data_IF_172424380044
#
_entry.id   IF_172424380044
#
_cell.length_a   1.000
_cell.length_b   1.000
_cell.length_c   1.000
_cell.angle_alpha   90.00
_cell.angle_beta   90.00
_cell.angle_gamma   90.00
#
_symmetry.space_group_name_H-M   'P 1'
#
loop_
_entity.id
_entity.type
_entity.pdbx_description
1 polymer ?
#
# COMPACT_ATOMS: atom_id res chain seq x y z
N UNK A 1 34.35 -23.48 -32.97
CA UNK A 1 34.63 -22.07 -32.53
C UNK A 1 33.15 -21.28 -33.56
N UNK A 2 33.11 -19.53 -32.86
CA UNK A 2 32.03 -19.45 -34.02
C UNK A 2 32.58 -17.99 -34.00
N UNK A 3 32.39 -16.67 -35.36
CA UNK A 3 32.41 -16.07 -35.55
C UNK A 3 31.93 -14.90 -34.58
N UNK A 4 32.22 -13.58 -34.74
CA UNK A 4 32.21 -12.71 -33.99
C UNK A 4 30.51 -11.92 -34.69
N UNK A 5 30.42 -12.95 -35.62
CA UNK A 5 29.00 -12.70 -36.66
C UNK A 5 28.12 -13.23 -36.53
N UNK A 6 28.38 -14.40 -36.04
CA UNK A 6 27.36 -15.76 -35.56
C UNK A 6 26.84 -15.55 -34.57
N UNK A 7 27.96 -15.12 -33.32
CA UNK A 7 27.75 -14.76 -31.76
C UNK A 7 26.45 -13.69 -32.05
N UNK A 8 26.83 -12.75 -32.44
CA UNK A 8 26.25 -11.20 -32.40
C UNK A 8 24.74 -11.97 -32.79
N UNK A 9 23.96 -12.65 -33.97
CA UNK A 9 23.16 -13.14 -34.47
C UNK A 9 22.78 -14.19 -33.01
N UNK A 10 23.08 -15.07 -33.01
CA UNK A 10 22.58 -16.12 -31.85
C UNK A 10 22.60 -15.39 -30.76
N UNK A 11 23.65 -14.69 -30.45
CA UNK A 11 23.19 -14.07 -28.57
C UNK A 11 21.99 -13.28 -28.53
N UNK A 12 21.84 -12.33 -29.55
CA UNK A 12 21.30 -11.17 -29.91
C UNK A 12 21.75 -9.77 -29.52
N UNK A 13 23.34 -9.87 -29.25
CA UNK A 13 24.31 -8.57 -28.83
C UNK A 13 24.38 -7.98 -30.43
N UNK A 14 24.37 -6.76 -30.66
CA UNK A 14 25.28 -6.44 -31.81
C UNK A 14 26.76 -6.24 -31.88
N UNK A 15 27.61 -6.89 -32.77
CA UNK A 15 29.01 -6.94 -32.92
C UNK A 15 29.45 -5.89 -32.57
N UNK A 16 29.46 -4.63 -32.36
CA UNK A 16 29.88 -3.52 -32.01
C UNK A 16 29.65 -3.76 -30.16
N UNK A 17 28.83 -4.03 -29.78
CA UNK A 17 28.49 -4.85 -28.40
C UNK A 17 29.55 -5.35 -27.66
N UNK A 18 29.70 -6.42 -28.66
CA UNK A 18 30.51 -7.89 -28.40
C UNK A 18 31.63 -7.25 -28.62
N UNK A 19 32.37 -6.27 -29.21
CA UNK A 19 33.88 -5.42 -29.67
C UNK A 19 33.64 -4.70 -27.60
N UNK A 20 32.78 -4.22 -27.52
CA UNK A 20 32.70 -3.48 -26.29
C UNK A 20 32.63 -4.27 -24.75
N UNK A 21 32.36 -5.31 -24.84
CA UNK A 21 32.48 -6.42 -24.06
C UNK A 21 33.73 -6.85 -23.62
N UNK A 22 34.15 -7.20 -24.75
CA UNK A 22 35.93 -7.65 -24.89
C UNK A 22 36.54 -6.37 -24.15
N UNK A 23 36.74 -5.21 -24.50
CA UNK A 23 37.33 -3.84 -24.12
C UNK A 23 37.47 -3.81 -22.53
N UNK A 24 36.08 -3.95 -22.56
CA UNK A 24 35.41 -4.15 -20.67
C UNK A 24 35.70 -5.44 -20.32
N UNK A 25 36.41 -6.09 -20.60
CA UNK A 25 37.02 -7.75 -19.84
C UNK A 25 35.52 -8.38 -19.47
N UNK A 26 34.54 -8.19 -19.78
CA UNK A 26 33.09 -8.86 -19.45
C UNK A 26 32.89 -10.31 -20.12
N UNK A 27 33.30 -10.01 -21.33
CA UNK A 27 33.43 -11.14 -22.59
C UNK A 27 34.37 -11.39 -23.62
N UNK A 28 35.37 -11.65 -22.94
CA UNK A 28 36.59 -11.96 -23.83
C UNK A 28 36.73 -12.77 -24.94
N UNK A 29 37.06 -12.75 -26.10
CA UNK A 29 37.21 -13.80 -27.22
C UNK A 29 37.88 -15.36 -26.67
N UNK A 30 37.50 -16.25 -26.89
CA UNK A 30 38.31 -17.32 -27.02
C UNK A 30 39.66 -16.85 -28.12
N UNK A 31 39.76 -16.68 -29.05
CA UNK A 31 41.01 -16.30 -30.05
C UNK A 31 40.34 -15.11 -30.79
N UNK A 32 41.38 -14.29 -30.54
CA UNK A 32 41.79 -13.46 -31.88
C UNK A 32 42.86 -13.46 -32.51
N UNK A 33 42.50 -13.39 -33.90
CA UNK A 33 43.17 -13.93 -34.94
C UNK A 33 44.38 -12.78 -35.41
N UNK A 34 45.54 -12.84 -35.19
CA UNK A 34 46.97 -11.84 -34.92
C UNK A 34 46.94 -10.95 -36.12
N UNK A 35 46.35 -11.27 -37.02
CA UNK A 35 46.81 -10.87 -38.88
C UNK A 35 45.83 -10.08 -38.96
N UNK A 36 44.28 -10.55 -38.82
CA UNK A 36 43.05 -10.10 -39.24
C UNK A 36 42.18 -9.28 -38.19
N UNK A 37 42.74 -9.10 -36.53
CA UNK A 37 42.18 -9.08 -35.56
C UNK A 37 40.81 -9.81 -35.58
N UNK A 38 40.26 -10.33 -36.14
CA UNK A 38 39.10 -11.46 -36.09
C UNK A 38 38.51 -11.92 -35.28
N UNK A 39 38.18 -11.68 -34.27
CA UNK A 39 37.42 -12.57 -33.14
C UNK A 39 36.28 -13.68 -32.76
N UNK A 40 36.94 -14.95 -32.57
CA UNK A 40 36.47 -16.23 -32.29
C UNK A 40 36.20 -16.31 -30.76
N UNK A 41 35.31 -17.11 -30.87
CA UNK A 41 34.37 -17.89 -29.34
C UNK A 41 34.11 -19.15 -29.52
N UNK A 42 33.88 -19.55 -28.04
CA UNK A 42 33.40 -21.27 -27.92
C UNK A 42 32.04 -21.30 -27.76
N UNK A 43 31.85 -22.63 -28.24
CA UNK A 43 30.49 -22.80 -27.56
C UNK A 43 29.66 -22.13 -26.27
N UNK A 44 30.65 -22.59 -25.44
CA UNK A 44 30.22 -22.18 -23.94
C UNK A 44 29.93 -20.40 -23.72
N UNK A 45 30.76 -19.90 -24.21
CA UNK A 45 30.94 -18.06 -24.25
C UNK A 45 29.58 -17.99 -25.01
N UNK A 46 29.24 -18.79 -25.96
CA UNK A 46 27.38 -18.23 -26.70
C UNK A 46 26.32 -18.42 -25.66
N UNK A 47 26.53 -19.31 -24.55
CA UNK A 47 25.91 -18.77 -23.12
C UNK A 47 25.98 -18.32 -22.62
N UNK A 48 26.90 -17.87 -22.26
CA UNK A 48 27.84 -16.45 -21.30
C UNK A 48 26.84 -15.09 -22.08
N UNK A 49 27.17 -14.88 -23.53
CA UNK A 49 26.98 -14.24 -24.47
C UNK A 49 25.22 -14.05 -24.32
N UNK A 50 24.63 -14.68 -24.44
CA UNK A 50 23.04 -14.81 -24.14
C UNK A 50 22.61 -14.60 -22.57
N UNK A 51 23.30 -15.18 -22.00
CA UNK A 51 23.14 -14.55 -20.51
C UNK A 51 23.33 -12.92 -20.20
N UNK A 52 24.19 -12.26 -20.57
CA UNK A 52 24.60 -11.33 -20.57
C UNK A 52 24.06 -10.27 -21.42
N UNK A 53 22.74 -10.87 -22.64
CA UNK A 53 22.23 -9.99 -23.13
C UNK A 53 20.92 -9.88 -22.41
N UNK A 54 20.56 -10.57 -21.32
CA UNK A 54 19.48 -10.90 -20.05
C UNK A 54 19.83 -9.98 -20.18
N UNK A 55 20.50 -9.87 -19.08
CA UNK A 55 20.68 -9.19 -17.54
C UNK A 55 20.80 -7.20 -18.22
N UNK A 56 21.39 -7.49 -18.94
CA UNK A 56 21.45 -6.16 -19.72
C UNK A 56 20.27 -5.85 -19.99
N UNK A 57 19.55 -6.42 -21.00
CA UNK A 57 18.08 -5.76 -20.72
C UNK A 57 17.45 -5.36 -19.94
N UNK A 58 17.61 -6.34 -18.68
CA UNK A 58 16.69 -5.62 -16.86
C UNK A 58 17.93 -4.66 -16.75
N UNK A 59 18.93 -3.91 -17.30
CA UNK A 59 19.32 -2.94 -16.65
C UNK A 59 20.44 -3.02 -15.62
N UNK A 60 20.55 -4.18 -15.97
CA UNK A 60 21.86 -5.13 -14.66
C UNK A 60 23.17 -4.05 -14.68
N UNK A 61 23.42 -3.71 -14.09
CA UNK A 61 25.28 -2.37 -13.65
C UNK A 61 26.49 -3.85 -14.32
N UNK A 62 27.20 -2.96 -14.80
CA UNK A 62 28.29 -3.79 -16.09
C UNK A 62 29.46 -4.55 -14.38
N UNK A 63 29.82 -3.63 -13.23
CA UNK A 63 30.08 -4.81 -12.57
C UNK A 63 29.51 -6.14 -12.03
N UNK A 64 28.06 -6.07 -11.96
CA UNK A 64 27.71 -6.96 -11.53
C UNK A 64 27.26 -8.33 -12.21
N UNK A 65 27.22 -7.40 -13.86
CA UNK A 65 27.16 -9.01 -14.72
C UNK A 65 28.46 -9.81 -15.01
N UNK A 66 29.74 -8.68 -14.74
CA UNK A 66 31.17 -9.55 -14.73
C UNK A 66 31.01 -10.37 -13.47
N UNK A 67 30.61 -9.82 -12.04
CA UNK A 67 30.54 -11.36 -11.25
C UNK A 67 29.60 -12.27 -11.27
N UNK A 68 28.49 -12.03 -12.08
CA UNK A 68 27.03 -13.17 -12.26
C UNK A 68 28.21 -14.02 -13.23
N UNK A 69 28.90 -13.23 -14.60
CA UNK A 69 29.65 -14.27 -15.14
C UNK A 69 30.39 -15.08 -14.77
N UNK A 70 31.80 -14.74 -13.83
CA UNK A 70 32.47 -15.07 -13.14
C UNK A 70 31.86 -16.18 -12.57
N UNK A 71 31.13 -16.16 -11.30
CA UNK A 71 30.04 -17.09 -10.79
C UNK A 71 29.51 -18.26 -11.45
N UNK A 72 28.91 -17.73 -12.21
CA UNK A 72 28.26 -18.89 -13.77
C UNK A 72 29.22 -19.76 -14.28
N UNK A 73 30.87 -19.29 -14.29
CA UNK A 73 31.56 -20.48 -15.41
C UNK A 73 32.18 -21.06 -13.58
N UNK A 74 32.15 -20.78 -12.53
CA UNK A 74 32.73 -21.61 -11.02
C UNK A 74 31.81 -21.85 -10.29
N UNK A 75 30.53 -22.47 -10.78
CA UNK A 75 29.53 -23.25 -10.21
C UNK A 75 28.83 -22.56 -8.69
N UNK A 76 28.87 -21.04 -8.72
CA UNK A 76 28.77 -20.58 -7.15
C UNK A 76 27.20 -20.47 -7.28
N UNK A 77 26.31 -20.87 -7.38
CA UNK A 77 24.87 -20.73 -7.77
C UNK A 77 24.26 -19.70 -6.51
N UNK A 78 24.65 -19.48 -5.58
CA UNK A 78 24.28 -18.94 -3.91
C UNK A 78 24.72 -17.33 -4.27
N UNK A 79 26.07 -17.32 -4.69
CA UNK A 79 26.34 -15.77 -4.96
C UNK A 79 25.66 -15.28 -6.01
N UNK A 80 25.39 -15.68 -7.39
CA UNK A 80 24.79 -15.11 -8.34
C UNK A 80 23.12 -15.42 -7.87
N UNK A 81 22.65 -16.05 -7.06
CA UNK A 81 21.16 -15.63 -6.34
C UNK A 81 20.71 -14.62 -5.88
N UNK A 82 21.99 -14.37 -5.03
CA UNK A 82 22.00 -13.07 -4.50
C UNK A 82 22.29 -11.90 -5.12
N UNK A 83 22.75 -11.58 -6.24
CA UNK A 83 23.00 -10.85 -6.77
C UNK A 83 22.02 -10.65 -8.23
N UNK A 84 20.97 -11.57 -8.33
CA UNK A 84 20.08 -11.43 -9.10
C UNK A 84 18.91 -10.94 -8.16
N UNK A 85 18.66 -11.04 -6.86
CA UNK A 85 17.95 -10.85 -5.62
C UNK A 85 17.98 -9.21 -5.58
N UNK A 86 19.05 -8.85 -5.24
CA UNK A 86 19.49 -7.55 -4.56
C UNK A 86 19.06 -6.57 -6.12
N UNK A 87 19.78 -7.36 -7.84
CA UNK A 87 19.32 -6.38 -8.27
C UNK A 87 17.68 -6.17 -8.98
N UNK A 88 16.60 -7.43 -8.66
CA UNK A 88 15.52 -6.88 -8.93
C UNK A 88 15.11 -6.19 -7.48
N UNK A 89 15.18 -6.25 -6.19
CA UNK A 89 14.69 -5.24 -5.05
C UNK A 89 15.61 -3.77 -5.77
N UNK A 90 15.76 -3.47 -6.37
CA UNK A 90 16.83 -2.30 -6.89
C UNK A 90 15.55 -1.56 -7.97
N UNK A 91 15.40 -2.60 -9.28
CA UNK A 91 14.50 -2.55 -9.74
C UNK A 91 13.09 -1.92 -9.32
N UNK A 92 12.23 -2.88 -8.06
CA UNK A 92 11.23 -2.78 -7.89
C UNK A 92 11.29 -1.62 -7.17
N UNK A 93 12.17 -1.08 -6.17
CA UNK A 93 12.84 0.01 -5.52
C UNK A 93 12.29 1.38 -6.46
N UNK A 94 12.95 1.65 -7.65
CA UNK A 94 12.89 2.34 -8.60
C UNK A 94 11.71 2.77 -9.47
N UNK A 95 11.21 1.55 -9.68
CA UNK A 95 9.74 1.16 -10.39
C UNK A 95 8.63 2.55 -9.16
N UNK A 96 8.71 1.62 -7.93
CA UNK A 96 7.98 2.54 -7.23
C UNK A 96 8.22 3.68 -6.77
N UNK A 97 9.46 4.56 -6.82
CA UNK A 97 10.12 5.86 -6.89
C UNK A 97 9.43 6.65 -8.59
N UNK A 98 9.82 5.69 -9.41
CA UNK A 98 9.36 6.64 -10.87
C UNK A 98 7.80 6.27 -10.78
N UNK A 99 6.80 5.56 -10.20
CA UNK A 99 5.50 5.92 -9.86
C UNK A 99 5.05 6.66 -8.75
N UNK A 100 5.78 7.13 -8.29
CA UNK A 100 5.29 8.31 -6.55
C UNK A 100 5.97 9.45 -7.57
N UNK A 101 6.74 9.57 -8.84
CA UNK A 101 7.47 11.01 -9.57
C UNK A 101 6.13 11.23 -9.95
N UNK A 102 6.03 10.16 -10.98
CA UNK A 102 4.51 10.64 -11.88
C UNK A 102 3.44 10.38 -11.46
N UNK A 103 3.12 9.89 -10.35
CA UNK A 103 1.63 10.83 -9.54
C UNK A 103 2.08 12.20 -8.95
N UNK A 104 2.99 12.77 -8.60
CA UNK A 104 3.35 14.26 -8.47
C UNK A 104 3.07 14.45 -9.60
N UNK A 105 3.65 14.21 -10.80
CA UNK A 105 3.48 15.12 -12.05
C UNK A 105 2.31 14.88 -12.65
N UNK A 106 1.31 13.69 -12.47
CA UNK A 106 -0.09 14.69 -12.16
C UNK A 106 -1.00 14.97 -11.66
N UNK A 107 -0.87 14.82 -10.25
CA UNK A 107 -1.27 15.60 -9.71
C UNK A 107 -1.05 17.30 -9.99
N UNK A 108 0.04 17.44 -10.15
CA UNK A 108 0.87 19.02 -10.88
C UNK A 108 -0.05 19.87 -12.11
N UNK A 109 -0.12 18.45 -12.64
CA UNK A 109 -0.96 18.63 -14.50
C UNK A 109 -2.42 18.55 -13.89
N UNK A 110 -3.28 17.60 -13.06
CA UNK A 110 -4.36 17.83 -12.61
C UNK A 110 -4.97 19.64 -12.05
N UNK A 111 -3.80 19.77 -11.22
CA UNK A 111 -3.93 21.20 -10.35
C UNK A 111 -3.91 22.18 -11.47
N UNK A 112 -3.12 22.37 -12.72
CA UNK A 112 -3.01 22.93 -13.97
C UNK A 112 -4.11 23.05 -15.07
N UNK A 113 -4.76 21.62 -14.95
CA UNK A 113 -6.07 21.68 -15.91
C UNK A 113 -6.64 21.52 -15.46
N UNK A 114 -7.15 21.30 -13.82
CA UNK A 114 -8.35 21.83 -13.56
C UNK A 114 -7.81 23.25 -11.97
N UNK A 115 -8.00 24.07 -13.13
CA UNK A 115 -7.10 25.05 -11.88
C UNK A 115 -9.23 26.18 -11.30
N UNK A 116 -10.21 25.48 -11.28
CA UNK A 116 -11.40 25.76 -10.67
C UNK A 116 -12.37 24.41 -10.77
N UNK A 117 -12.41 23.87 -9.88
CA UNK A 117 -13.39 22.61 -10.09
C UNK A 117 -14.34 23.60 -8.22
N UNK A 118 -14.81 24.73 -9.04
CA UNK A 118 -15.56 25.19 -8.18
C UNK A 118 -16.36 23.99 -6.91
N UNK A 119 -15.95 24.72 -6.05
CA UNK A 119 -16.64 24.23 -4.96
C UNK A 119 -18.09 25.23 -4.94
N UNK A 120 -19.11 24.55 -5.87
CA UNK A 120 -20.43 25.15 -5.58
C UNK A 120 -20.56 25.05 -4.23
N UNK A 121 -20.48 26.37 -3.83
CA UNK A 121 -21.82 26.60 -2.04
C UNK A 121 -23.05 25.96 -2.72
N UNK A 122 -23.42 24.54 -2.98
CA UNK A 122 -24.47 23.85 -3.38
C UNK A 122 -24.76 23.84 -1.48
N UNK A 123 -26.05 23.89 -1.02
CA UNK A 123 -26.72 23.32 -0.39
C UNK A 123 -27.30 22.47 -0.66
N UNK A 124 -26.41 21.11 0.18
CA UNK A 124 -27.11 19.62 -0.06
C UNK A 124 -27.65 19.50 1.34
N UNK A 125 -29.08 19.45 1.20
CA UNK A 125 -30.09 18.15 2.42
C UNK A 125 -29.92 16.93 2.09
N UNK A 126 -29.82 16.01 2.53
CA UNK A 126 -30.43 14.76 2.57
C UNK A 126 -30.44 14.18 4.09
N UNK A 127 -31.63 12.61 3.27
CA UNK A 127 -32.06 12.47 4.94
C UNK A 127 -31.13 10.67 4.69
N UNK A 128 -30.61 10.21 5.87
CA UNK A 128 -29.74 9.45 6.69
C UNK A 128 -30.44 8.26 7.47
N UNK A 129 -30.10 7.14 7.46
CA UNK A 129 -30.32 5.91 8.49
C UNK A 129 -29.36 6.39 9.36
N UNK A 130 -30.06 6.93 10.84
CA UNK A 130 -29.29 7.19 11.86
C UNK A 130 -28.32 5.90 12.56
N UNK A 131 -29.07 4.65 12.54
CA UNK A 131 -28.51 3.64 12.85
C UNK A 131 -27.19 3.16 11.72
N UNK A 132 -27.08 3.59 10.82
CA UNK A 132 -26.46 3.66 9.63
C UNK A 132 -25.37 4.18 9.76
N UNK A 133 -25.59 5.81 9.89
CA UNK A 133 -24.41 6.25 10.27
C UNK A 133 -23.93 6.51 11.32
N UNK A 134 -24.52 5.98 12.77
CA UNK A 134 -23.91 6.16 13.87
C UNK A 134 -22.80 4.74 13.51
N UNK A 135 -23.83 3.51 12.98
CA UNK A 135 -22.48 2.41 12.59
C UNK A 135 -21.13 3.01 11.66
N UNK A 136 -21.27 3.36 10.98
CA UNK A 136 -20.40 4.05 10.03
C UNK A 136 -19.21 5.22 10.93
N UNK A 137 -19.89 6.31 11.35
CA UNK A 137 -18.79 6.80 12.39
C UNK A 137 -18.19 6.24 13.46
N UNK A 138 -18.97 5.22 13.95
CA UNK A 138 -17.89 4.47 15.11
C UNK A 138 -17.26 3.25 14.32
N UNK A 139 -17.01 3.23 13.06
CA UNK A 139 -16.35 2.33 12.36
C UNK A 139 -15.30 2.34 11.83
N UNK A 140 -15.42 4.21 11.66
CA UNK A 140 -14.05 5.39 11.09
C UNK A 140 -13.31 6.17 12.03
N UNK A 141 -14.12 6.82 12.94
CA UNK A 141 -13.80 7.34 13.86
C UNK A 141 -12.37 7.63 14.80
N UNK A 142 -11.96 6.02 14.35
CA UNK A 142 -10.66 5.61 15.59
C UNK A 142 -9.58 6.06 14.16
N UNK A 143 -9.53 6.00 13.00
CA UNK A 143 -8.84 6.19 11.72
C UNK A 143 -8.32 7.85 11.86
N UNK A 144 -9.42 9.00 12.56
CA UNK A 144 -8.65 10.11 12.30
C UNK A 144 -7.40 10.37 12.78
N UNK A 145 -7.02 11.21 12.41
CA UNK A 145 -5.56 11.83 13.33
C UNK A 145 -5.73 13.05 14.61
N UNK A 146 -4.93 12.66 15.10
CA UNK A 146 -4.81 13.83 16.24
C UNK A 146 -3.56 14.63 16.32
N UNK A 147 -2.55 14.19 15.43
CA UNK A 147 -1.66 15.07 15.24
C UNK A 147 -1.98 16.66 14.72
N UNK A 148 -1.45 17.35 15.36
CA UNK A 148 -1.97 19.09 15.20
C UNK A 148 -1.34 19.45 13.83
N UNK A 149 0.06 18.90 13.72
CA UNK A 149 0.48 18.96 12.31
C UNK A 149 -0.40 18.20 10.93
N UNK A 150 -1.43 17.92 11.37
CA UNK A 150 -2.10 17.27 10.13
C UNK A 150 -3.58 17.94 10.15
N UNK A 151 -3.99 19.14 10.29
CA UNK A 151 -4.89 19.59 10.65
C UNK A 151 -6.13 18.93 9.83
N UNK A 152 -5.55 18.62 8.19
CA UNK A 152 -6.73 18.17 6.90
C UNK A 152 -7.34 16.89 7.66
N UNK A 153 -6.21 15.94 8.24
CA UNK A 153 -6.66 14.87 8.80
C UNK A 153 -7.15 14.76 10.13
N UNK A 154 -7.26 15.70 11.11
CA UNK A 154 -8.35 15.96 12.27
C UNK A 154 -9.79 15.84 11.83
N UNK A 155 -10.23 15.11 11.24
CA UNK A 155 -11.56 15.18 11.09
C UNK A 155 -12.18 13.84 9.81
N UNK A 156 -13.78 13.68 9.66
CA UNK A 156 -14.07 12.38 9.49
C UNK A 156 -14.39 13.37 7.36
N UNK A 157 -14.11 12.58 6.24
CA UNK A 157 -14.69 13.25 5.17
C UNK A 157 -16.00 12.20 5.34
N UNK A 158 -16.78 13.22 4.52
CA UNK A 158 -18.04 13.24 4.62
C UNK A 158 -18.39 12.93 2.98
N UNK A 159 -17.90 12.19 1.89
CA UNK A 159 -18.15 12.17 0.26
C UNK A 159 -19.40 11.49 0.14
N UNK A 160 -20.64 12.28 -0.35
CA UNK A 160 -22.18 11.89 -0.75
C UNK A 160 -22.05 12.26 -2.27
N UNK A 161 -22.48 10.87 -3.04
CA UNK A 161 -22.70 10.41 -4.15
C UNK A 161 -24.10 9.57 -4.55
N UNK A 162 -25.15 9.98 -4.74
CA UNK A 162 -26.45 9.45 -5.19
C UNK A 162 -27.15 9.07 -4.23
N UNK A 163 -27.09 7.76 -3.88
CA UNK A 163 -27.71 7.34 -2.59
C UNK A 163 -26.80 6.66 -1.66
N UNK A 164 -25.77 7.19 -1.32
CA UNK A 164 -24.78 6.55 -0.47
C UNK A 164 -24.01 7.63 0.30
N UNK A 165 -23.97 7.69 1.21
CA UNK A 165 -22.39 8.54 2.20
C UNK A 165 -21.51 7.59 2.49
N UNK A 166 -20.42 7.65 1.70
CA UNK A 166 -19.07 7.54 2.26
C UNK A 166 -18.81 8.07 3.58
N UNK A 167 -18.23 7.86 4.61
CA UNK A 167 -17.92 7.96 5.63
C UNK A 167 -16.09 7.75 5.75
N UNK A 168 -15.34 8.19 5.97
CA UNK A 168 -13.71 8.00 5.51
C UNK A 168 -13.03 9.01 6.64
N UNK A 169 -12.17 8.13 7.16
CA UNK A 169 -11.39 8.85 8.35
C UNK A 169 -9.30 8.30 7.90
N UNK A 170 -8.91 8.77 8.28
CA UNK A 170 -6.96 8.22 7.98
C UNK A 170 -6.19 9.28 8.54
N UNK A 171 -4.91 8.94 9.29
CA UNK A 171 -3.86 9.46 9.96
C UNK A 171 -2.37 9.25 9.50
N UNK A 172 -2.30 8.94 7.58
CA UNK A 172 -1.49 8.54 6.93
C UNK A 172 -1.27 7.14 7.00
N UNK A 173 -1.41 6.44 8.39
CA UNK A 173 -0.70 4.96 8.70
C UNK A 173 -2.19 3.91 8.91
N UNK A 174 -3.12 4.69 8.82
CA UNK A 174 -4.31 3.67 8.47
C UNK A 174 -5.52 4.83 7.95
N UNK A 175 -6.62 4.10 7.57
CA UNK A 175 -7.51 4.16 6.68
C UNK A 175 -8.67 3.38 7.19
N UNK A 176 -9.62 3.79 7.25
CA UNK A 176 -11.45 3.26 7.43
C UNK A 176 -12.07 4.29 6.51
N UNK A 177 -13.24 3.28 6.02
CA UNK A 177 -14.16 3.52 4.85
C UNK A 177 -15.44 2.77 5.41
N UNK A 178 -16.40 3.62 5.83
CA UNK A 178 -18.14 2.90 5.71
C UNK A 178 -18.47 3.47 5.38
N UNK A 179 -20.09 3.13 4.95
CA UNK A 179 -21.20 3.71 3.65
C UNK A 179 -22.60 3.61 5.17
N UNK A 180 -23.29 4.89 4.83
CA UNK A 180 -24.98 4.87 5.16
C UNK A 180 -25.80 4.87 4.25
N UNK A 181 -27.02 4.70 4.11
CA UNK A 181 -27.97 4.89 3.11
C UNK A 181 -28.24 5.94 3.24
N UNK A 182 -28.17 7.09 1.70
CA UNK A 182 -29.35 8.22 2.09
C UNK A 182 -30.53 8.13 0.90
N UNK A 183 -31.38 9.12 1.36
CA UNK A 183 -32.34 9.75 0.41
C UNK A 183 -32.73 11.18 -0.09
N UNK A 184 -32.94 11.27 -0.64
CA UNK A 184 -33.40 13.04 -0.89
C UNK A 184 -32.32 13.57 -1.17
N UNK A 185 -31.31 13.16 -1.78
CA UNK A 185 -30.34 13.76 -3.04
C UNK A 185 -30.41 14.07 -4.12
N UNK A 186 -29.98 14.68 -4.95
CA UNK A 186 -30.26 15.36 -6.65
C UNK A 186 -28.88 14.00 -7.41
N UNK A 187 -28.09 13.91 -6.37
CA UNK A 187 -26.96 13.07 -7.09
C UNK A 187 -25.63 13.85 -7.33
N UNK A 188 -25.65 15.30 -6.88
CA UNK A 188 -24.60 16.17 -7.30
C UNK A 188 -23.72 15.95 -5.57
N UNK A 189 -22.68 15.43 -6.18
CA UNK A 189 -21.41 14.89 -5.75
C UNK A 189 -21.11 16.07 -4.78
N UNK A 190 -21.01 15.88 -3.31
CA UNK A 190 -20.91 16.98 -2.32
C UNK A 190 -19.63 16.21 -1.28
N UNK A 191 -18.40 16.86 -0.87
CA UNK A 191 -17.34 16.40 -0.30
C UNK A 191 -17.15 17.56 0.85
N UNK A 192 -17.39 16.95 2.17
CA UNK A 192 -17.26 17.86 3.49
C UNK A 192 -16.14 17.27 4.55
N UNK A 193 -15.43 17.73 4.73
CA UNK A 193 -14.58 17.53 5.76
C UNK A 193 -14.98 17.74 7.28
N UNK A 194 -15.97 16.97 8.23
CA UNK A 194 -16.66 17.42 9.32
C UNK A 194 -15.35 16.89 10.24
N UNK A 195 -14.69 17.97 11.61
CA UNK A 195 -13.98 17.94 12.15
C UNK A 195 -14.32 17.30 13.39
N UNK A 196 -13.24 15.91 13.65
CA UNK A 196 -13.07 14.89 14.85
C UNK A 196 -14.58 15.17 16.07
N UNK A 197 -14.50 16.34 16.92
CA UNK A 197 -15.41 16.64 17.90
C UNK A 197 -17.18 17.03 17.33
N UNK A 198 -17.32 17.16 16.12
CA UNK A 198 -18.05 17.67 15.53
C UNK A 198 -18.85 16.50 14.99
N UNK A 199 -18.00 15.26 14.43
CA UNK A 199 -18.38 13.68 14.25
C UNK A 199 -19.05 13.14 15.09
N UNK A 200 -17.93 12.98 16.37
CA UNK A 200 -18.35 12.82 17.80
C UNK A 200 -19.60 13.07 18.26
N UNK A 201 -20.03 14.71 18.10
CA UNK A 201 -20.82 14.75 18.96
C UNK A 201 -22.37 14.58 17.71
N UNK A 202 -22.37 14.02 16.61
CA UNK A 202 -22.65 13.61 15.63
C UNK A 202 -23.35 12.30 16.17
N UNK A 203 -22.43 11.50 16.34
CA UNK A 203 -22.36 10.31 16.79
C UNK A 203 -23.28 10.04 17.99
N UNK A 204 -23.24 10.90 19.23
CA UNK A 204 -24.12 10.94 20.28
C UNK A 204 -25.41 11.31 19.74
N UNK A 205 -25.72 12.23 19.05
CA UNK A 205 -27.00 12.37 18.38
C UNK A 205 -28.15 11.60 18.15
N UNK A 206 -27.34 10.35 17.02
CA UNK A 206 -27.48 9.52 16.91
C UNK A 206 -27.92 8.15 17.77
N UNK A 207 -28.88 8.22 18.37
CA UNK A 207 -29.51 7.87 19.84
C UNK A 207 -30.66 6.41 19.24
N UNK A 208 -31.82 7.24 18.71
CA UNK A 208 -33.46 6.38 19.16
C UNK A 208 -34.14 6.50 17.40
N UNK A 209 -33.97 7.65 16.85
CA UNK A 209 -34.75 8.09 15.48
C UNK A 209 -34.51 7.18 14.57
N UNK A 210 -35.19 7.10 13.78
CA UNK A 210 -34.93 6.36 12.21
C UNK A 210 -34.04 6.97 11.26
N UNK A 211 -34.06 8.13 10.98
CA UNK A 211 -33.67 8.50 10.07
C UNK A 211 -33.01 10.34 10.58
N UNK A 212 -31.81 10.48 10.31
CA UNK A 212 -31.32 12.03 10.56
C UNK A 212 -30.88 13.01 9.09
N UNK A 213 -31.44 14.28 9.71
CA UNK A 213 -31.49 15.00 8.45
C UNK A 213 -29.78 15.83 8.17
N UNK A 214 -28.84 15.16 7.38
CA UNK A 214 -27.46 16.25 7.12
C UNK A 214 -27.99 17.32 6.10
N UNK A 215 -27.33 18.32 6.58
CA UNK A 215 -27.78 19.74 5.88
C UNK A 215 -25.78 20.66 5.50
N UNK A 216 -25.59 20.27 4.63
CA UNK A 216 -24.14 20.86 4.17
C UNK A 216 -24.48 22.28 3.25
N UNK A 217 -24.35 23.90 3.92
CA UNK A 217 -24.23 24.82 3.70
C UNK A 217 -23.08 25.64 3.82
N UNK A 218 -22.25 25.37 2.49
CA UNK A 218 -21.17 26.34 2.55
C UNK A 218 -20.24 25.49 3.55
N UNK A 219 -19.78 26.31 4.99
CA UNK A 219 -18.94 26.14 5.76
C UNK A 219 -19.67 25.30 6.82
N UNK A 220 -20.66 25.79 7.31
CA UNK A 220 -21.91 24.40 8.10
C UNK A 220 -21.95 24.00 7.51
N UNK A 221 -22.22 22.48 8.91
CA UNK A 221 -22.53 21.36 8.53
C UNK A 221 -23.59 20.90 10.11
N UNK A 222 -24.62 20.54 9.71
CA UNK A 222 -25.67 20.16 10.88
C UNK A 222 -26.42 18.54 10.32
N UNK A 223 -26.39 18.17 11.58
CA UNK A 223 -27.17 16.84 11.75
C UNK A 223 -28.44 17.27 12.39
N UNK A 224 -29.74 16.69 12.25
CA UNK A 224 -30.97 16.92 12.83
C UNK A 224 -31.56 15.73 13.14
N UNK A 225 -31.77 15.02 14.43
CA UNK A 225 -32.80 13.93 14.79
C UNK A 225 -33.91 14.28 15.30
N UNK A 226 -35.00 14.11 14.68
CA UNK A 226 -36.10 14.57 15.57
C UNK A 226 -35.99 16.24 16.17
N UNK A 227 -36.35 16.34 17.42
CA UNK A 227 -35.90 18.20 18.13
C UNK A 227 -34.41 18.14 18.70
N UNK A 228 -33.53 17.18 18.31
CA UNK A 228 -32.03 17.19 18.60
C UNK A 228 -31.43 17.86 17.18
N UNK A 229 -29.92 18.98 17.47
CA UNK A 229 -29.55 19.19 16.25
C UNK A 229 -27.99 19.29 16.80
N UNK A 230 -26.72 19.14 16.11
CA UNK A 230 -25.62 19.19 16.39
C UNK A 230 -25.27 20.02 14.92
N UNK A 231 -24.22 21.27 15.36
CA UNK A 231 -23.57 21.65 14.27
C UNK A 231 -22.51 21.93 14.56
N UNK A 232 -21.45 22.42 13.36
CA UNK A 232 -20.60 22.85 13.57
C UNK A 232 -20.01 23.40 11.85
N UNK A 233 -18.72 24.30 12.25
CA UNK A 233 -17.56 24.32 10.82
C UNK A 233 -16.85 23.21 10.35
N UNK A 234 -16.75 23.31 8.87
CA UNK A 234 -16.58 21.90 8.29
C UNK A 234 -14.78 22.72 8.15
N UNK A 235 -13.78 21.47 8.14
CA UNK A 235 -12.50 21.92 7.73
C UNK A 235 -11.97 21.90 6.40
N UNK A 236 -11.60 23.28 6.08
CA UNK A 236 -11.36 23.90 4.35
C UNK A 236 -10.03 23.50 4.16
N UNK A 237 -9.83 22.03 3.97
CA UNK A 237 -8.77 20.99 3.31
C UNK A 237 -8.81 20.18 2.31
N UNK A 238 -8.44 19.90 1.35
CA UNK A 238 -8.10 18.73 0.48
C UNK A 238 -8.31 17.59 1.65
N UNK A 239 -8.96 16.30 1.32
CA UNK A 239 -8.96 15.27 2.10
C UNK A 239 -8.15 14.13 0.74
N UNK A 240 -7.49 13.24 1.15
CA UNK A 240 -6.57 12.05 0.23
C UNK A 240 -7.55 11.44 -0.55
N UNK A 241 -7.38 11.19 -1.76
CA UNK A 241 -8.18 10.53 -2.70
C UNK A 241 -8.07 9.05 -2.21
N UNK A 242 -9.20 8.82 -1.74
CA UNK A 242 -9.11 7.27 -0.80
C UNK A 242 -9.91 6.40 -2.09
N UNK A 243 -10.50 6.96 -2.82
CA UNK A 243 -11.03 6.19 -4.00
C UNK A 243 -9.90 5.11 -4.66
N UNK A 244 -8.28 5.21 -4.98
CA UNK A 244 -7.34 5.33 -5.34
C UNK A 244 -6.89 3.67 -4.65
N UNK A 245 -7.16 3.81 -2.99
CA UNK A 245 -7.03 3.09 -1.93
C UNK A 245 -8.03 1.86 -2.14
N UNK A 246 -9.15 2.50 -2.43
CA UNK A 246 -10.28 1.02 -2.58
C UNK A 246 -9.71 -0.31 -3.69
N UNK A 247 -9.01 -0.12 -4.75
CA UNK A 247 -8.41 -1.17 -5.34
C UNK A 247 -7.16 -1.46 -5.05
N UNK A 248 -7.22 -2.25 -4.43
CA UNK A 248 -5.57 -3.01 -3.92
C UNK A 248 -5.87 -4.27 -4.84
N UNK A 249 -4.39 -4.49 -5.30
CA UNK A 249 -4.43 -5.74 -6.14
C UNK A 249 -4.95 -6.67 -4.98
N UNK A 250 -5.40 -8.03 -5.29
CA UNK A 250 -5.91 -9.44 -5.08
C UNK A 250 -4.53 -9.77 -3.84
N UNK A 251 -4.88 -9.77 -2.77
CA UNK A 251 -4.40 -10.57 -1.71
C UNK A 251 -5.11 -11.88 -1.20
N UNK A 252 -3.89 -12.75 0.01
CA UNK A 252 -4.62 -13.88 0.25
C UNK A 252 -5.71 -13.21 1.23
N UNK A 253 -7.00 -13.73 0.66
CA UNK A 253 -8.02 -12.97 1.83
C UNK A 253 -8.31 -14.79 2.60
N UNK A 254 -8.43 -14.21 3.95
CA UNK A 254 -8.30 -15.17 4.84
C UNK A 254 -9.91 -14.99 5.79
N UNK A 255 -10.55 -15.69 5.90
CA UNK A 255 -11.50 -15.64 7.04
C UNK A 255 -11.30 -16.15 8.31
N UNK A 256 -11.51 -15.07 9.64
CA UNK A 256 -11.00 -14.81 10.53
C UNK A 256 -12.26 -14.76 11.37
N UNK A 257 -12.16 -15.42 12.83
CA UNK A 257 -12.94 -15.31 14.05
C UNK A 257 -12.08 -13.76 15.03
N UNK A 258 -13.11 -13.49 15.08
CA UNK A 258 -12.44 -12.07 15.56
C UNK A 258 -12.73 -11.89 17.05
N UNK A 259 -13.24 -12.49 18.00
CA UNK A 259 -12.89 -12.99 18.71
C UNK A 259 -11.16 -13.77 19.01
N UNK A 260 -11.45 -14.77 18.22
CA UNK A 260 -10.00 -15.17 18.59
C UNK A 260 -9.10 -14.71 18.48
N UNK A 261 -8.84 -13.94 17.35
CA UNK A 261 -8.07 -12.76 16.32
C UNK A 261 -7.99 -11.82 17.49
N UNK A 262 -8.63 -11.66 17.83
CA UNK A 262 -8.41 -10.07 19.36
C UNK A 262 -7.63 -10.90 20.18
N UNK A 263 -8.07 -11.90 20.74
CA UNK A 263 -7.57 -12.49 21.71
C UNK A 263 -6.17 -12.75 21.98
N UNK A 264 -5.71 -13.40 20.92
CA UNK A 264 -4.41 -13.69 19.89
C UNK A 264 -3.49 -12.08 19.73
N UNK A 265 -4.02 -11.33 19.17
CA UNK A 265 -3.35 -9.80 19.01
C UNK A 265 -3.27 -9.33 20.29
N UNK A 266 -4.08 -9.28 21.46
CA UNK A 266 -3.90 -8.96 22.83
C UNK A 266 -3.19 -9.64 23.55
N UNK A 267 -3.42 -11.04 23.88
CA UNK A 267 -2.30 -11.84 24.16
C UNK A 267 -1.07 -12.36 24.10
N UNK A 268 -0.83 -12.38 22.18
CA UNK A 268 0.66 -12.40 21.32
C UNK A 268 1.41 -11.73 21.67
N UNK A 269 2.59 -11.87 21.14
CA UNK A 269 3.63 -11.17 21.30
C UNK A 269 3.76 -9.99 20.66
N UNK A 270 4.44 -9.07 21.20
CA UNK A 270 4.69 -7.57 20.71
C UNK A 270 6.59 -7.15 20.51
N UNK A 271 6.37 -7.03 19.20
CA UNK A 271 7.93 -6.05 18.94
C UNK A 271 8.07 -4.47 19.07
N UNK A 272 9.04 -4.16 19.72
CA UNK A 272 9.33 -2.93 20.05
C UNK A 272 9.74 -2.43 18.63
N UNK A 273 8.97 -1.57 18.08
CA UNK A 273 9.31 -0.33 16.95
C UNK A 273 10.29 0.44 17.27
N UNK A 274 11.95 0.18 16.59
CA UNK A 274 13.13 1.67 16.50
C UNK A 274 12.53 2.46 16.05
N UNK A 275 11.18 2.34 15.31
CA UNK A 275 10.94 3.61 14.20
C UNK A 275 10.10 4.59 15.43
N UNK A 276 11.23 5.42 15.50
CA UNK A 276 10.50 6.43 16.73
C UNK A 276 9.41 7.00 15.25
N UNK A 277 8.23 7.23 16.03
CA UNK A 277 7.46 8.22 15.63
C UNK A 277 8.20 9.80 15.44
N UNK A 278 7.50 10.46 14.89
CA UNK A 278 8.23 12.01 15.35
C UNK A 278 8.00 12.58 16.76
N UNK A 279 6.82 11.93 17.78
CA UNK A 279 7.26 12.27 19.09
C UNK A 279 7.46 11.55 20.21
N UNK A 280 8.70 10.48 19.37
CA UNK A 280 9.65 9.34 20.36
C UNK A 280 8.74 8.14 21.34
N UNK A 281 7.27 8.12 20.61
CA UNK A 281 6.47 7.12 21.31
C UNK A 281 6.90 5.42 20.71
N UNK A 282 7.02 4.26 21.60
CA UNK A 282 7.51 3.10 21.57
C UNK A 282 6.18 2.58 20.66
N UNK A 283 6.29 2.24 19.40
CA UNK A 283 4.66 1.31 18.69
C UNK A 283 5.19 0.30 19.25
N UNK A 284 3.78 -0.16 19.87
CA UNK A 284 4.03 -1.78 19.78
C UNK A 284 3.24 -2.45 18.68
N UNK A 285 4.32 -3.45 17.92
CA UNK A 285 4.15 -3.76 16.60
C UNK A 285 3.43 -5.51 16.63
N UNK A 286 2.77 -6.15 16.08
CA UNK A 286 2.04 -7.30 15.82
C UNK A 286 2.45 -7.52 14.86
N UNK A 287 3.21 -8.69 14.50
CA UNK A 287 3.27 -10.02 12.90
C UNK A 287 2.10 -10.42 13.03
N UNK A 288 1.14 -10.61 12.00
CA UNK A 288 0.26 -11.53 11.61
C UNK A 288 1.14 -12.16 10.62
N UNK A 289 1.04 -13.58 11.00
CA UNK A 289 1.28 -14.79 10.18
C UNK A 289 0.38 -15.43 9.19
N UNK A 290 0.52 -15.81 8.18
CA UNK A 290 -0.73 -17.21 7.64
C UNK A 290 0.31 -18.54 7.61
N UNK A 291 -0.70 -19.06 8.44
CA UNK A 291 -0.29 -20.29 8.54
C UNK A 291 -0.67 -21.24 7.31
N UNK A 292 -0.08 -22.59 7.22
CA UNK A 292 -0.16 -23.41 6.13
C UNK A 292 -1.49 -24.27 6.11
N UNK A 293 -2.32 -24.69 7.28
CA UNK A 293 -3.44 -25.00 7.02
C UNK A 293 -4.41 -23.59 6.90
N UNK A 294 -4.18 -22.53 6.46
CA UNK A 294 -4.62 -21.31 6.16
C UNK A 294 -5.25 -20.43 7.24
N UNK A 295 -5.00 -20.64 8.55
CA UNK A 295 -5.48 -19.59 9.67
C UNK A 295 -3.91 -18.78 9.95
N UNK A 296 -4.99 -17.74 10.45
CA UNK A 296 -4.36 -16.25 10.80
C UNK A 296 -3.61 -16.40 12.20
N UNK A 297 -2.53 -16.37 12.45
CA UNK A 297 -1.48 -16.50 13.64
C UNK A 297 -1.13 -14.94 14.20
N UNK A 298 -0.39 -14.74 15.41
CA UNK A 298 0.27 -13.54 16.24
C UNK A 298 1.30 -14.34 16.46
N UNK A 299 2.89 -14.59 15.15
CA UNK A 299 3.95 -14.81 15.87
C UNK A 299 5.36 -13.20 16.29
N UNK A 300 6.65 -13.93 17.00
CA UNK A 300 7.52 -13.11 17.10
C UNK A 300 8.58 -13.82 15.89
N UNK A 301 8.15 -14.61 15.36
CA UNK A 301 9.39 -14.81 13.58
C UNK A 301 8.59 -15.37 12.74
N UNK A 302 8.51 -15.22 11.62
CA UNK A 302 7.72 -16.01 10.52
C UNK A 302 9.02 -16.51 9.61
N UNK A 303 8.74 -17.76 8.80
CA UNK A 303 9.51 -18.63 7.87
C UNK A 303 9.56 -17.35 6.70
N UNK A 304 11.52 -17.52 5.71
CA UNK A 304 11.15 -17.32 4.71
C UNK A 304 10.01 -18.09 3.56
N UNK A 305 9.35 -16.78 3.13
CA UNK A 305 8.55 -17.52 2.65
C UNK A 305 6.67 -17.21 2.47
N UNK A 306 6.71 -17.56 4.32
CA UNK A 306 5.67 -17.59 4.77
C UNK A 306 4.51 -16.17 4.71
N UNK A 307 3.69 -15.94 4.25
CA UNK A 307 2.92 -14.71 4.02
C UNK A 307 2.88 -14.20 5.50
N UNK A 308 3.22 -13.17 5.28
CA UNK A 308 3.34 -11.93 7.01
C UNK A 308 3.49 -10.71 6.81
N UNK A 309 2.69 -9.90 8.02
CA UNK A 309 2.58 -8.63 7.58
C UNK A 309 3.08 -7.79 8.99
N UNK A 310 3.69 -6.84 9.47
CA UNK A 310 3.88 -5.93 10.70
C UNK A 310 3.18 -5.29 11.25
N UNK A 311 2.11 -5.05 11.63
CA UNK A 311 1.25 -4.11 11.59
C UNK A 311 1.23 -3.07 13.39
N UNK A 312 0.90 -1.68 13.20
CA UNK A 312 0.87 -1.40 14.70
C UNK A 312 -0.11 -2.26 15.76
N UNK A 313 0.12 -2.72 16.55
CA UNK A 313 -1.26 -3.85 17.45
C UNK A 313 -2.17 -2.64 18.16
N UNK A 314 -2.33 -1.56 18.23
CA UNK A 314 -3.24 -0.95 18.76
C UNK A 314 -4.19 -0.27 17.57
N UNK A 315 -3.59 -0.21 16.35
CA UNK A 315 -4.65 0.27 15.15
C UNK A 315 -5.48 -0.65 14.67
N UNK A 316 -4.39 -2.33 14.87
CA UNK A 316 -5.28 -3.58 14.54
C UNK A 316 -6.44 -3.98 15.62
N UNK A 317 -6.36 -3.56 16.88
CA UNK A 317 -7.24 -3.90 17.55
C UNK A 317 -8.29 -2.83 17.13
N UNK A 318 -7.93 -1.70 17.07
CA UNK A 318 -9.22 -1.08 16.65
C UNK A 318 -10.05 -1.28 15.55
N UNK A 319 -9.33 -1.80 14.34
CA UNK A 319 -9.62 -1.97 13.15
C UNK A 319 -10.81 -3.56 13.31
N UNK A 320 -10.48 -4.08 13.82
CA UNK A 320 -11.01 -5.54 14.40
C UNK A 320 -12.05 -5.44 15.52
N UNK A 321 -12.44 -4.05 16.25
CA UNK A 321 -13.20 -4.29 17.04
C UNK A 321 -14.19 -3.20 16.47
N UNK A 322 -14.07 -2.01 15.73
CA UNK A 322 -15.25 -1.54 14.55
C UNK A 322 -15.68 -2.75 13.63
N UNK A 323 -14.80 -3.77 12.93
CA UNK A 323 -16.05 -4.79 12.43
C UNK A 323 -16.97 -5.27 13.01
N UNK A 324 -16.74 -5.37 14.19
CA UNK A 324 -18.11 -5.83 15.36
C UNK A 324 -18.87 -6.81 14.81
N UNK A 325 -18.47 -7.94 14.48
CA UNK A 325 -19.23 -9.09 14.29
C UNK A 325 -17.83 -10.49 14.76
N UNK A 326 -19.00 -11.72 14.46
CA UNK A 326 -17.52 -13.25 14.90
C UNK A 326 -16.79 -13.01 13.80
N UNK A 327 -17.05 -12.90 12.24
CA UNK A 327 -16.42 -13.06 11.22
C UNK A 327 -15.77 -11.58 10.48
N UNK A 328 -14.70 -11.70 10.08
CA UNK A 328 -14.12 -10.34 9.36
C UNK A 328 -13.11 -11.42 8.24
N UNK A 329 -12.85 -10.94 7.42
CA UNK A 329 -11.84 -11.02 5.64
C UNK A 329 -10.64 -10.11 6.47
N UNK A 330 -9.55 -10.91 6.48
CA UNK A 330 -8.16 -10.38 6.47
C UNK A 330 -7.60 -10.86 4.70
N UNK A 331 -7.06 -9.94 4.52
CA UNK A 331 -6.63 -9.16 2.97
C UNK A 331 -5.01 -9.28 3.29
N UNK A 332 -4.01 -9.77 2.75
CA UNK A 332 -2.94 -9.85 2.94
C UNK A 332 -2.24 -9.76 1.48
N UNK A 333 -1.37 -8.31 1.46
CA UNK A 333 -0.98 -8.10 0.10
C UNK A 333 0.33 -8.49 -0.18
N UNK A 334 0.93 -9.10 0.63
CA UNK A 334 2.48 -9.44 1.03
C UNK A 334 3.03 -8.55 2.04
N UNK A 335 4.29 -7.98 2.45
CA UNK A 335 5.36 -7.72 3.74
C UNK A 335 5.23 -6.29 4.02
N UNK A 336 5.33 -5.53 2.17
CA UNK A 336 4.97 -4.23 2.12
C UNK A 336 3.54 -3.86 2.15
N UNK A 337 2.95 -4.22 1.44
CA UNK A 337 1.60 -3.73 1.11
C UNK A 337 0.53 -3.77 2.41
N UNK A 338 -0.57 -3.20 2.05
CA UNK A 338 -1.47 -2.62 3.17
C UNK A 338 -2.30 -4.07 3.54
N UNK A 339 -2.48 -3.92 4.78
CA UNK A 339 -3.28 -5.16 5.32
C UNK A 339 -5.00 -4.55 4.75
N UNK A 340 -5.75 -5.35 4.83
CA UNK A 340 -7.21 -5.08 4.49
C UNK A 340 -8.17 -5.74 5.46
N UNK A 341 -9.27 -5.03 6.10
CA UNK A 341 -9.62 -5.35 6.76
C UNK A 341 -11.07 -5.56 6.41
N UNK A 342 -11.97 -6.85 6.20
CA UNK A 342 -13.38 -6.41 5.55
C UNK A 342 -14.46 -7.48 5.94
N UNK A 343 -15.14 -6.69 6.04
CA UNK A 343 -16.55 -7.24 6.28
C UNK A 343 -17.24 -8.16 5.19
N UNK A 344 -17.51 -9.97 5.41
CA UNK A 344 -18.21 -10.60 4.73
C UNK A 344 -19.20 -10.15 3.94
N UNK A 345 -20.22 -9.59 4.43
CA UNK A 345 -21.22 -8.72 4.00
C UNK A 345 -21.38 -7.36 3.49
N UNK A 346 -20.76 -6.94 3.57
CA UNK A 346 -20.40 -5.49 3.18
C UNK A 346 -18.80 -5.32 2.92
N UNK A 347 -18.21 -5.73 1.79
CA UNK A 347 -16.90 -5.01 0.78
C UNK A 347 -16.58 -4.29 1.18
N UNK A 348 -17.63 -2.57 0.65
CA UNK A 348 -17.37 -1.31 0.45
C UNK A 348 -16.74 -0.92 1.69
N UNK A 349 -17.13 -1.61 3.01
CA UNK A 349 -16.68 -1.03 4.54
C UNK A 349 -15.61 -1.77 5.12
N UNK A 350 -14.71 -1.12 5.20
CA UNK A 350 -13.03 -1.82 5.58
C UNK A 350 -12.27 -0.99 6.15
N UNK A 351 -11.08 -1.27 6.97
CA UNK A 351 -10.19 -0.70 7.27
C UNK A 351 -8.93 -1.26 6.76
N UNK A 352 -7.89 -0.42 6.58
CA UNK A 352 -6.30 -0.30 6.44
C UNK A 352 -5.11 -0.27 6.82
N UNK A 353 -4.33 -1.15 7.17
CA UNK A 353 -3.44 -0.60 7.78
C UNK A 353 -2.23 -0.83 6.95
N UNK A 354 -1.14 0.23 6.75
CA UNK A 354 0.26 0.67 6.75
C UNK A 354 1.13 -0.55 6.99
N UNK A 355 2.23 -1.45 6.42
CA UNK A 355 2.83 -1.95 7.24
C UNK A 355 3.71 -1.62 7.65
N UNK A 356 4.14 -1.76 8.94
CA UNK A 356 5.45 -1.73 9.20
C UNK A 356 6.91 -2.48 8.79
N UNK A 357 7.71 -2.00 8.54
CA UNK A 357 8.88 -2.44 7.96
C UNK A 357 9.39 -2.91 8.67
N UNK A 358 9.71 -4.18 9.02
CA UNK A 358 10.80 -4.89 9.84
C UNK A 358 11.85 -4.89 9.51
N UNK A 359 12.90 -4.21 10.45
CA UNK A 359 14.70 -4.31 10.39
C UNK A 359 14.74 -5.74 10.61
N UNK A 360 15.69 -6.60 9.39
CA UNK A 360 16.63 -7.53 9.86
C UNK A 360 17.21 -8.14 10.79
N UNK A 361 16.76 -9.09 10.86
CA UNK A 361 17.67 -9.57 12.52
C UNK A 361 18.87 -9.68 11.49
N UNK A 362 20.59 -8.73 12.73
CA UNK A 362 21.68 -9.16 12.52
C UNK A 362 21.84 -10.80 12.40
N UNK A 363 22.14 -11.30 11.50
CA UNK A 363 21.90 -12.85 11.58
C UNK A 363 22.46 -12.84 12.77
N UNK A 364 22.23 -14.22 13.61
CA UNK A 364 23.16 -14.89 14.47
C UNK A 364 24.10 -15.50 14.18
N UNK A 365 25.64 -14.72 14.57
CA UNK A 365 26.59 -15.94 14.32
C UNK A 365 27.16 -15.01 15.73
N UNK A 366 26.91 -16.59 16.60
CA UNK A 366 27.76 -16.60 17.82
C UNK A 366 28.23 -18.03 17.47
#
# INVERSE_FOLDING_TARGET
>A
MRSIGEVARDSGLSVSALRFYDRAGVLIPAWVDPVSGYRWYSPEQLAESRLLARLRRVGMPLADIRLVLASWSSADADLVRKLLEAHLRRLELGLSDARHELSTVRALLERRENPMTLVRTATAQLTVSAAELAAALDAVRFAASTDPELPMLGGVLFDLESEALHVVATDRYRMAVAQAGTTGHDGTRVQVIVPAPLADAMRALLTDDASAQLTVDGDRVVLETGDRQTAGRRLRHEFPDYRRLVRLPAGRRVLVDVPVLREAVGTGPVRASKVREQDGVSVSISVLTVTADGAVTVSEDFEEGQDHVAVNRDFLLHALAAGARDQLIVEFGGPTAPLAIRRPDAEDTFSMLMPVRLEDQPGGRG
#
